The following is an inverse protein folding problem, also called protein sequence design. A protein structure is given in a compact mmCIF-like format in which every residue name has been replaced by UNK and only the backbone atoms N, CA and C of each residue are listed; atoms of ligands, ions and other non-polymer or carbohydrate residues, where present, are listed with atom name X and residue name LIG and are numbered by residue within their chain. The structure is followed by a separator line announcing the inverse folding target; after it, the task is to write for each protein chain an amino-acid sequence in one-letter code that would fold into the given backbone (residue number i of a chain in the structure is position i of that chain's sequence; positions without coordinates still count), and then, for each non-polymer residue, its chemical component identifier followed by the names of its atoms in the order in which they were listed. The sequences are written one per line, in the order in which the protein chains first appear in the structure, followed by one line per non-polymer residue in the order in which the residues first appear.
data_IF_035465367513
#
_entry.id   IF_035465367513
#
_cell.length_a   1.000
_cell.length_b   1.000
_cell.length_c   1.000
_cell.angle_alpha   90.00
_cell.angle_beta   90.00
_cell.angle_gamma   90.00
#
_symmetry.space_group_name_H-M   'P 1'
#
loop_
_entity.id
_entity.type
_entity.pdbx_description
1 polymer ?
#
# COMPACT_ATOMS: atom_id res chain seq x y z
N UNK A 1 11.82 57.61 -49.48
CA UNK A 1 11.87 56.69 -48.32
C UNK A 1 11.47 55.51 -48.02
N UNK A 2 12.76 54.77 -48.00
CA UNK A 2 12.80 53.34 -48.05
C UNK A 2 13.48 53.13 -46.87
N UNK A 3 12.33 52.82 -45.94
CA UNK A 3 12.96 51.84 -44.64
C UNK A 3 11.66 51.05 -44.37
N UNK A 4 12.61 49.52 -44.64
CA UNK A 4 11.58 48.15 -45.04
C UNK A 4 12.31 46.51 -44.88
N UNK A 5 14.13 47.00 -45.03
CA UNK A 5 15.04 45.78 -45.48
C UNK A 5 15.52 45.50 -44.08
N UNK A 6 15.54 45.97 -43.18
CA UNK A 6 16.23 45.51 -41.92
C UNK A 6 15.97 44.36 -41.01
N UNK A 7 13.91 44.30 -41.14
CA UNK A 7 12.96 43.75 -40.19
C UNK A 7 13.25 42.48 -40.60
N UNK A 8 13.25 41.88 -42.12
CA UNK A 8 12.67 40.59 -42.73
C UNK A 8 14.22 39.69 -42.27
N UNK A 9 15.46 40.55 -42.44
CA UNK A 9 16.47 39.60 -42.42
C UNK A 9 16.66 39.16 -40.68
N UNK A 10 16.13 39.80 -39.97
CA UNK A 10 16.22 39.26 -38.56
C UNK A 10 15.45 38.21 -38.01
N UNK A 11 14.39 38.34 -38.43
CA UNK A 11 12.91 37.46 -38.70
C UNK A 11 13.48 35.96 -39.39
N UNK A 12 14.08 36.18 -40.58
CA UNK A 12 14.46 35.01 -41.23
C UNK A 12 15.74 34.26 -40.44
N UNK A 13 16.62 35.14 -40.24
CA UNK A 13 17.63 34.62 -38.94
C UNK A 13 17.37 34.12 -37.58
N UNK A 14 16.19 34.27 -36.49
CA UNK A 14 15.68 33.78 -36.06
C UNK A 14 14.79 32.75 -36.44
N UNK A 15 14.35 32.13 -37.42
CA UNK A 15 13.50 31.19 -38.12
C UNK A 15 14.27 30.04 -38.25
N UNK A 16 15.65 30.41 -39.32
CA UNK A 16 16.91 29.79 -39.49
C UNK A 16 17.48 29.21 -38.04
N UNK A 17 18.08 29.64 -36.60
CA UNK A 17 18.37 29.48 -35.14
C UNK A 17 17.16 28.62 -34.85
N UNK A 18 16.27 28.76 -35.14
CA UNK A 18 14.80 27.68 -34.10
C UNK A 18 15.00 26.83 -35.20
N UNK A 19 14.66 26.41 -36.66
CA UNK A 19 14.74 25.17 -37.18
C UNK A 19 15.79 24.43 -37.22
N UNK A 20 17.38 25.23 -36.69
CA UNK A 20 18.31 24.68 -36.73
C UNK A 20 18.45 23.74 -35.20
N UNK A 21 18.27 24.22 -34.31
CA UNK A 21 17.93 24.17 -32.89
C UNK A 21 16.79 22.63 -32.68
N UNK A 22 15.70 22.93 -33.57
CA UNK A 22 14.97 21.59 -33.55
C UNK A 22 15.31 20.65 -34.12
N UNK A 23 16.33 20.87 -35.17
CA UNK A 23 16.90 19.81 -36.12
C UNK A 23 17.81 18.54 -35.02
N UNK A 24 18.56 19.55 -34.20
CA UNK A 24 19.54 18.89 -33.08
C UNK A 24 18.96 18.60 -32.17
N UNK A 25 18.29 18.75 -31.65
CA UNK A 25 17.53 18.83 -29.93
C UNK A 25 16.93 17.60 -30.13
N UNK A 26 15.73 17.46 -30.94
CA UNK A 26 14.88 16.55 -31.14
C UNK A 26 15.30 15.20 -31.58
N UNK A 27 16.51 14.95 -32.28
CA UNK A 27 16.96 13.54 -33.03
C UNK A 27 18.07 12.77 -31.13
N UNK A 28 17.98 14.02 -30.76
CA UNK A 28 19.21 13.61 -29.25
C UNK A 28 17.64 13.27 -28.15
N UNK A 29 16.86 13.72 -28.05
CA UNK A 29 15.96 13.87 -27.37
C UNK A 29 15.34 12.59 -27.26
N UNK A 30 15.31 11.76 -28.47
CA UNK A 30 14.70 11.00 -29.27
C UNK A 30 15.33 9.91 -29.36
N UNK A 31 16.56 10.02 -28.86
CA UNK A 31 17.32 9.03 -29.14
C UNK A 31 17.59 8.11 -27.88
N UNK A 32 17.85 9.21 -26.90
CA UNK A 32 18.11 9.13 -25.50
C UNK A 32 16.28 9.00 -24.24
N UNK A 33 15.32 8.83 -25.00
CA UNK A 33 13.75 8.68 -25.02
C UNK A 33 14.15 6.94 -24.13
N UNK A 34 14.05 6.03 -25.18
CA UNK A 34 14.62 4.33 -25.23
C UNK A 34 15.59 4.22 -24.27
N UNK A 35 16.31 4.63 -24.55
CA UNK A 35 17.10 4.46 -22.67
C UNK A 35 16.78 4.99 -21.42
N UNK A 36 16.11 6.19 -21.44
CA UNK A 36 15.50 6.51 -20.28
C UNK A 36 14.44 5.19 -19.85
N UNK A 37 13.68 4.84 -21.01
CA UNK A 37 12.58 4.00 -20.61
C UNK A 37 13.05 2.64 -20.30
N UNK A 38 14.12 1.97 -20.73
CA UNK A 38 15.03 1.01 -20.67
C UNK A 38 15.74 0.82 -19.49
N UNK A 39 16.60 2.19 -18.74
CA UNK A 39 16.16 2.59 -17.51
C UNK A 39 15.42 2.23 -16.36
N UNK A 40 14.49 2.96 -16.80
CA UNK A 40 13.46 3.15 -15.76
C UNK A 40 12.64 1.54 -15.24
N UNK A 41 12.33 0.75 -16.63
CA UNK A 41 11.92 -0.73 -16.69
C UNK A 41 13.34 -1.29 -15.68
N UNK A 42 14.48 -1.11 -16.08
CA UNK A 42 15.13 -1.81 -15.09
C UNK A 42 15.57 -1.89 -13.78
N UNK A 43 15.16 -0.05 -13.68
CA UNK A 43 14.86 0.10 -12.00
C UNK A 43 13.60 -0.26 -11.35
N UNK A 44 12.58 -0.68 -12.21
CA UNK A 44 11.11 -1.32 -11.80
C UNK A 44 11.79 -2.57 -11.25
N UNK A 45 12.36 -3.35 -12.34
CA UNK A 45 12.56 -4.79 -11.71
C UNK A 45 13.49 -5.00 -10.57
N UNK A 46 14.21 -3.96 -10.57
CA UNK A 46 15.25 -4.22 -9.28
C UNK A 46 14.33 -3.41 -8.48
N UNK A 47 13.72 -2.78 -8.09
CA UNK A 47 12.87 -2.44 -6.69
C UNK A 47 12.03 -3.80 -6.50
N UNK A 48 11.18 -4.58 -7.66
CA UNK A 48 10.58 -5.43 -7.42
C UNK A 48 11.40 -6.32 -6.88
N UNK A 49 12.51 -6.73 -7.06
CA UNK A 49 13.13 -8.18 -7.07
C UNK A 49 14.13 -7.72 -5.14
N UNK A 50 13.93 -6.88 -5.17
CA UNK A 50 14.36 -6.14 -3.42
C UNK A 50 13.16 -5.86 -2.62
N UNK A 51 12.06 -6.09 -3.02
CA UNK A 51 10.71 -5.88 -2.11
C UNK A 51 10.57 -7.89 -1.97
N UNK A 52 10.83 -8.23 -3.20
CA UNK A 52 11.03 -9.94 -2.62
C UNK A 52 11.89 -10.72 -2.11
N UNK A 53 12.91 -9.99 -2.34
CA UNK A 53 14.30 -10.34 -1.14
C UNK A 53 13.59 -9.89 0.09
N UNK A 54 13.10 -8.55 0.84
CA UNK A 54 13.00 -8.41 2.02
C UNK A 54 11.64 -9.69 2.49
N UNK A 55 10.20 -9.78 1.23
CA UNK A 55 9.40 -11.05 1.86
C UNK A 55 10.34 -11.74 2.48
N UNK A 56 11.23 -12.16 1.57
CA UNK A 56 11.56 -13.64 2.03
C UNK A 56 12.43 -13.37 3.16
N UNK A 57 13.72 -12.84 3.49
CA UNK A 57 14.14 -12.43 4.33
C UNK A 57 13.03 -12.20 5.93
N UNK A 58 12.16 -11.52 5.73
CA UNK A 58 11.16 -11.72 6.93
C UNK A 58 10.64 -13.08 7.39
N UNK A 59 10.08 -13.80 6.45
CA UNK A 59 9.60 -14.97 6.24
C UNK A 59 10.60 -15.68 6.98
N UNK A 60 11.50 -15.79 6.70
CA UNK A 60 13.17 -16.68 7.02
C UNK A 60 13.65 -16.11 8.21
N UNK A 61 13.34 -15.21 8.79
CA UNK A 61 12.96 -14.03 10.17
C UNK A 61 12.30 -14.77 10.80
N UNK A 62 11.15 -14.76 10.23
CA UNK A 62 10.36 -15.70 11.25
C UNK A 62 10.21 -16.96 11.65
N UNK A 63 10.32 -17.78 10.53
CA UNK A 63 11.26 -18.89 10.37
C UNK A 63 12.23 -19.20 11.70
N UNK A 64 13.35 -18.60 11.53
CA UNK A 64 14.48 -18.54 12.23
C UNK A 64 14.41 -18.14 14.07
N UNK A 65 13.11 -17.14 14.13
CA UNK A 65 12.38 -16.44 15.16
C UNK A 65 11.22 -17.27 15.78
N UNK A 66 11.44 -18.68 15.16
CA UNK A 66 10.88 -19.80 16.07
C UNK A 66 11.37 -20.05 17.22
N UNK A 67 11.35 -19.44 18.51
CA UNK A 67 11.28 -19.59 19.61
C UNK A 67 10.07 -20.29 20.03
N UNK A 68 10.25 -20.75 20.19
CA UNK A 68 8.62 -21.61 20.87
C UNK A 68 8.31 -21.00 21.98
N UNK A 69 7.34 -19.94 22.51
CA UNK A 69 6.95 -19.88 24.03
C UNK A 69 6.22 -19.18 23.41
N UNK A 70 5.03 -19.33 25.06
CA UNK A 70 3.98 -18.54 24.50
C UNK A 70 3.87 -17.09 24.74
N UNK A 71 5.69 -16.15 25.19
CA UNK A 71 6.11 -15.02 25.44
C UNK A 71 5.95 -14.22 24.26
N UNK A 72 4.66 -13.42 23.90
CA UNK A 72 4.74 -12.24 23.04
C UNK A 72 5.56 -12.32 21.56
N UNK A 73 4.82 -12.10 20.83
CA UNK A 73 5.05 -11.93 19.95
C UNK A 73 4.95 -9.65 20.32
N UNK A 74 6.25 -9.58 19.82
CA UNK A 74 6.60 -8.08 20.16
C UNK A 74 6.06 -7.14 20.06
N UNK A 75 5.65 -6.37 21.19
CA UNK A 75 4.99 -5.30 21.12
C UNK A 75 5.02 -4.56 19.47
N UNK A 76 6.15 -4.49 18.94
CA UNK A 76 6.97 -3.92 17.82
C UNK A 76 5.94 -4.63 16.17
N UNK A 77 5.80 -5.94 16.52
CA UNK A 77 5.39 -6.89 15.69
C UNK A 77 3.67 -6.79 15.43
N UNK A 78 3.50 -6.46 16.83
CA UNK A 78 1.81 -6.03 16.67
C UNK A 78 1.17 -4.84 16.24
N UNK A 79 2.36 -3.98 16.69
CA UNK A 79 1.96 -2.54 15.67
C UNK A 79 2.09 -2.46 14.18
N UNK A 80 3.18 -3.39 13.81
CA UNK A 80 3.62 -3.34 12.32
C UNK A 80 2.46 -4.14 11.22
N UNK A 81 1.57 -5.39 12.10
CA UNK A 81 0.89 -6.03 11.47
C UNK A 81 -0.41 -5.60 11.32
N UNK A 82 -0.64 -4.70 13.01
CA UNK A 82 -2.19 -3.44 13.07
C UNK A 82 -1.67 -2.42 11.70
N UNK A 83 -0.59 -1.78 11.52
CA UNK A 83 -0.58 -0.70 10.42
C UNK A 83 -0.75 -1.40 8.98
N UNK A 84 -0.55 -2.56 8.73
CA UNK A 84 -0.60 -3.64 7.43
C UNK A 84 -2.15 -3.98 7.32
N UNK A 85 -2.55 -4.04 8.28
CA UNK A 85 -4.13 -4.36 8.07
C UNK A 85 -4.84 -4.02 7.88
N UNK A 86 -4.96 -2.37 8.29
CA UNK A 86 -5.46 -1.12 7.76
C UNK A 86 -5.04 -0.08 6.48
N UNK A 87 -3.76 -0.71 6.10
CA UNK A 87 -3.67 -0.03 4.87
C UNK A 87 -3.91 -1.01 3.63
N UNK A 88 -3.99 -2.44 4.00
CA UNK A 88 -4.74 -3.30 3.36
C UNK A 88 -6.05 -2.79 3.29
N UNK A 89 -6.67 -2.54 4.08
CA UNK A 89 -8.30 -2.72 4.25
C UNK A 89 -8.50 -1.38 3.80
N UNK A 90 -7.64 0.13 3.81
CA UNK A 90 -7.77 1.26 2.53
C UNK A 90 -7.44 1.01 1.61
N UNK A 91 -6.28 -0.04 1.17
CA UNK A 91 -6.08 -0.36 -0.41
C UNK A 91 -7.54 -0.71 -0.70
N UNK A 92 -7.85 -2.43 -0.34
CA UNK A 92 -9.11 -2.78 -0.85
C UNK A 92 -10.52 -1.42 -0.69
N UNK A 93 -10.71 -0.12 0.10
CA UNK A 93 -11.63 0.64 -0.04
C UNK A 93 -11.14 1.71 -0.45
N UNK A 94 -10.32 1.74 -1.60
CA UNK A 94 -10.02 3.06 -2.78
C UNK A 94 -9.14 4.48 -1.95
N UNK A 95 -8.78 4.50 -0.80
CA UNK A 95 -8.33 5.34 -0.18
C UNK A 95 -8.40 5.42 1.65
N UNK A 96 -9.33 5.52 2.18
CA UNK A 96 -9.73 5.47 3.84
C UNK A 96 -9.96 4.25 3.94
N UNK A 97 -9.51 3.62 5.40
CA UNK A 97 -10.08 2.99 6.18
C UNK A 97 -10.16 3.08 8.00
N UNK A 98 -10.86 2.96 8.64
CA UNK A 98 -11.27 2.90 10.20
C UNK A 98 -11.64 1.59 10.41
N UNK A 99 -11.12 1.55 11.50
CA UNK A 99 -11.27 0.12 12.55
C UNK A 99 -11.38 0.80 14.40
N UNK A 100 -12.44 0.35 14.58
CA UNK A 100 -12.10 0.63 16.28
C UNK A 100 -11.45 -1.09 17.06
N UNK A 101 -10.94 -0.93 18.21
CA UNK A 101 -10.27 -1.52 19.11
C UNK A 101 -10.76 -3.10 18.88
N UNK A 102 -11.95 -3.21 19.03
CA UNK A 102 -12.55 -4.78 19.34
C UNK A 102 -12.14 -5.53 17.57
N UNK A 103 -12.49 -4.43 16.43
CA UNK A 103 -12.30 -5.12 15.04
C UNK A 103 -10.95 -5.18 15.02
N UNK A 104 -9.69 -4.88 15.76
CA UNK A 104 -8.47 -4.56 15.56
C UNK A 104 -7.64 -5.96 16.07
N UNK A 105 -8.47 -5.98 17.34
CA UNK A 105 -8.49 -7.23 18.14
C UNK A 105 -8.69 -8.46 17.06
N UNK A 106 -9.68 -8.79 16.89
CA UNK A 106 -10.10 -9.72 15.70
C UNK A 106 -9.49 -10.27 14.45
N UNK A 107 -8.88 -9.09 13.69
CA UNK A 107 -8.05 -9.06 12.97
C UNK A 107 -6.70 -9.31 13.55
N UNK A 108 -6.13 -9.03 14.55
CA UNK A 108 -4.52 -9.33 15.04
C UNK A 108 -4.99 -10.82 15.32
N UNK A 109 -6.14 -11.35 16.38
CA UNK A 109 -6.36 -12.28 16.32
C UNK A 109 -5.77 -13.71 14.77
N UNK A 110 -6.72 -13.11 14.33
CA UNK A 110 -6.41 -13.66 12.72
C UNK A 110 -4.97 -13.85 12.21
N UNK A 111 -3.83 -12.96 12.52
CA UNK A 111 -3.21 -12.90 12.31
C UNK A 111 -1.96 -13.76 13.73
N UNK A 112 -2.62 -14.50 14.13
CA UNK A 112 -1.73 -14.97 15.22
C UNK A 112 -1.52 -14.98 16.06
N UNK A 113 -2.27 -13.15 17.03
CA UNK A 113 -1.90 -12.78 17.90
C UNK A 113 -3.18 -12.66 19.08
N UNK A 114 -3.85 -14.16 19.29
CA UNK A 114 -5.40 -14.11 19.48
C UNK A 114 -5.07 -14.46 21.43
N UNK A 115 -3.77 -14.02 21.41
CA UNK A 115 -3.43 -14.37 23.16
C UNK A 115 -3.32 -12.90 23.81
N UNK A 116 -3.68 -11.73 23.27
CA UNK A 116 -3.57 -10.36 23.68
C UNK A 116 -4.77 -10.19 24.78
N UNK A 117 -4.51 -10.11 25.86
CA UNK A 117 -5.38 -9.01 26.43
C UNK A 117 -5.82 -7.55 26.09
N UNK A 118 -6.94 -7.29 26.14
CA UNK A 118 -7.51 -5.87 26.22
C UNK A 118 -6.65 -5.04 26.08
N UNK A 119 -5.65 -4.16 27.16
CA UNK A 119 -5.05 -3.57 27.43
C UNK A 119 -3.74 -3.42 26.75
N UNK A 120 -3.22 -4.66 25.90
CA UNK A 120 -2.33 -4.79 25.02
C UNK A 120 -3.05 -4.30 23.88
N UNK A 121 -4.45 -5.03 23.43
CA UNK A 121 -4.88 -4.23 22.32
C UNK A 121 -4.66 -2.83 22.29
N UNK A 122 -5.29 -2.47 23.50
CA UNK A 122 -5.67 -0.66 23.52
C UNK A 122 -4.10 -0.16 23.34
N UNK A 123 -3.13 -1.00 24.14
CA UNK A 123 -1.59 -0.07 23.32
C UNK A 123 -1.44 0.38 22.11
N UNK A 124 -1.66 -0.89 21.39
CA UNK A 124 -1.49 -1.26 20.01
C UNK A 124 -1.93 -0.51 19.18
N UNK A 125 -3.38 0.23 19.67
CA UNK A 125 -4.14 0.85 19.11
C UNK A 125 -3.95 2.32 19.07
N UNK A 126 -3.08 2.44 20.12
CA UNK A 126 -2.80 4.12 20.68
C UNK A 126 -1.07 4.24 19.69
N UNK A 127 -0.65 3.35 19.55
CA UNK A 127 0.79 3.29 19.39
C UNK A 127 0.42 3.02 17.50
N UNK A 128 -0.37 2.70 16.78
CA UNK A 128 -0.74 2.67 15.66
C UNK A 128 -1.45 4.03 15.25
N UNK A 129 -2.16 4.83 16.18
CA UNK A 129 -2.45 6.24 15.42
C UNK A 129 -1.61 7.03 15.77
N UNK A 130 -0.56 6.94 16.81
CA UNK A 130 0.78 7.96 16.66
C UNK A 130 1.72 7.19 15.24
N UNK A 131 1.55 6.42 14.69
CA UNK A 131 2.31 6.24 12.92
C UNK A 131 2.21 7.44 12.46
N UNK A 132 3.27 7.51 11.14
CA UNK A 132 2.84 8.21 10.22
C UNK A 132 1.87 7.98 9.44
N UNK A 133 0.65 8.23 8.83
CA UNK A 133 -0.41 8.49 8.00
C UNK A 133 -1.60 7.84 8.60
N UNK A 134 -1.64 8.03 9.98
CA UNK A 134 -2.39 7.57 11.47
C UNK A 134 -3.18 8.19 11.96
N UNK A 135 -4.62 8.18 12.21
CA UNK A 135 -4.77 9.23 13.35
C UNK A 135 -5.49 8.26 14.58
N UNK A 136 -5.94 9.26 15.05
CA UNK A 136 -7.25 8.88 16.16
C UNK A 136 -8.17 9.71 16.09
N UNK A 137 -9.45 8.74 15.30
CA UNK A 137 -10.67 9.67 15.60
C UNK A 137 -11.46 9.06 15.96
N UNK A 138 -13.11 9.91 16.11
CA UNK A 138 -14.30 9.27 17.10
C UNK A 138 -15.53 9.06 16.30
N UNK A 139 -15.67 8.51 15.51
CA UNK A 139 -16.71 7.06 15.19
C UNK A 139 -18.20 7.24 15.68
N UNK A 140 -18.77 7.32 15.08
CA UNK A 140 -20.10 6.37 15.67
C UNK A 140 -20.74 5.25 15.24
N UNK A 141 -20.95 4.76 16.16
CA UNK A 141 -21.17 3.08 16.06
C UNK A 141 -22.99 2.48 16.84
N UNK A 142 -23.74 1.84 16.22
CA UNK A 142 -25.15 1.26 16.16
C UNK A 142 -24.60 0.31 17.43
N UNK A 143 -24.91 0.08 18.31
CA UNK A 143 -25.09 -1.11 19.04
C UNK A 143 -26.15 -1.44 19.19
N UNK A 144 -25.96 -2.28 18.42
CA UNK A 144 -27.49 -3.55 18.67
C UNK A 144 -27.39 -4.18 20.10
N UNK A 145 -28.66 -3.64 20.82
CA UNK A 145 -29.14 -3.94 22.42
C UNK A 145 -30.39 -4.66 21.94
N UNK A 146 -30.44 -5.87 22.79
CA UNK A 146 -31.39 -6.83 22.93
C UNK A 146 -32.79 -6.46 22.95
N UNK A 147 -32.82 -5.18 23.19
CA UNK A 147 -34.25 -4.57 22.78
C UNK A 147 -34.34 -3.73 22.05
N UNK A 148 -35.37 -3.37 21.05
CA UNK A 148 -35.69 -2.61 19.95
C UNK A 148 -35.46 -1.07 19.93
N UNK A 149 -34.40 -0.88 20.75
CA UNK A 149 -34.03 0.59 20.53
C UNK A 149 -31.98 0.67 20.33
N UNK A 150 -31.57 0.89 18.95
CA UNK A 150 -30.52 1.31 19.05
C UNK A 150 -29.67 2.38 19.40
N UNK A 151 -28.92 2.39 20.83
CA UNK A 151 -28.25 3.33 20.76
C UNK A 151 -26.93 3.37 19.99
N UNK A 152 -26.77 4.78 19.88
CA UNK A 152 -25.58 5.24 18.48
C UNK A 152 -24.37 5.69 19.82
N UNK A 153 -23.51 5.12 20.04
CA UNK A 153 -22.73 5.47 20.61
C UNK A 153 -21.21 5.85 20.17
N UNK A 154 -20.88 6.55 21.01
CA UNK A 154 -19.64 7.51 20.33
C UNK A 154 -17.87 6.44 20.40
N UNK A 155 -17.49 6.08 19.80
CA UNK A 155 -16.48 5.00 20.00
C UNK A 155 -14.77 5.26 19.74
N UNK A 156 -14.15 5.18 19.57
CA UNK A 156 -12.76 5.33 18.94
C UNK A 156 -12.25 4.69 18.10
N UNK A 157 -11.93 5.34 17.20
CA UNK A 157 -11.62 4.41 15.84
C UNK A 157 -10.07 5.07 15.41
N UNK A 158 -8.92 4.11 14.94
CA UNK A 158 -8.06 4.61 14.65
C UNK A 158 -8.25 4.94 12.54
N UNK A 159 -8.02 5.63 12.29
CA UNK A 159 -7.97 5.73 10.82
C UNK A 159 -6.76 5.61 10.03
N UNK A 160 -6.47 5.66 8.50
CA UNK A 160 -5.34 5.32 7.96
C UNK A 160 -6.06 6.15 6.45
N UNK A 161 -5.43 6.77 5.94
CA UNK A 161 -5.47 7.86 4.98
C UNK A 161 -4.07 7.42 4.00
N UNK A 162 -4.57 6.83 3.40
CA UNK A 162 -3.36 6.50 2.15
C UNK A 162 -2.06 7.34 1.67
N UNK A 163 -3.40 9.11 1.08
CA UNK A 163 -2.79 9.49 0.65
C UNK A 163 -1.63 10.29 1.77
N UNK A 164 -1.50 10.57 3.14
CA UNK A 164 -1.18 10.90 4.26
C UNK A 164 0.02 9.71 4.50
N UNK A 165 0.10 8.33 4.06
CA UNK A 165 1.04 7.75 4.16
C UNK A 165 2.73 7.97 3.26
N UNK A 166 3.69 8.09 4.20
CA UNK A 166 4.85 8.57 3.59
C UNK A 166 5.13 7.33 2.62
N UNK A 167 5.49 7.58 1.05
CA UNK A 167 5.94 7.06 0.29
C UNK A 167 5.24 5.70 -0.60
N UNK A 168 3.69 5.67 0.18
CA UNK A 168 2.98 4.90 -1.02
C UNK A 168 2.23 6.10 -2.15
N UNK A 169 2.39 5.51 -2.97
CA UNK A 169 1.89 6.46 -4.47
C UNK A 169 0.52 5.36 -4.41
N UNK A 170 -0.42 6.02 -4.33
CA UNK A 170 -1.66 5.66 -4.14
C UNK A 170 -2.20 5.35 -6.08
N UNK A 171 -1.26 6.19 -6.61
CA UNK A 171 -1.65 6.00 -8.27
C UNK A 171 -1.00 4.53 -8.63
N UNK A 172 0.20 3.84 -7.84
CA UNK A 172 0.91 2.58 -8.36
C UNK A 172 0.51 1.31 -7.67
N UNK A 173 -0.29 1.71 -7.19
CA UNK A 173 -1.18 0.56 -6.48
C UNK A 173 -2.50 0.43 -6.37
N UNK A 174 -3.02 0.73 -7.96
CA UNK A 174 -3.96 -0.13 -9.00
C UNK A 174 -3.56 -1.82 -9.38
N UNK A 175 -3.62 -2.48 -8.02
CA UNK A 175 -4.07 -3.89 -8.62
C UNK A 175 -4.92 -3.97 -9.26
N UNK A 176 -5.26 -4.13 -10.70
CA UNK A 176 -5.77 -4.84 -11.40
C UNK A 176 -6.67 -5.77 -10.94
N UNK A 177 -7.88 -5.57 -10.12
CA UNK A 177 -8.16 -7.22 -9.93
C UNK A 177 -9.18 -8.02 -11.05
N UNK A 178 -8.21 -8.56 -11.41
CA UNK A 178 -8.54 -9.53 -12.51
C UNK A 178 -8.89 -10.96 -11.32
N UNK A 179 -10.16 -11.65 -10.81
CA UNK A 179 -10.57 -11.91 -10.24
C UNK A 179 -10.03 -13.43 -9.85
N UNK A 180 -8.72 -13.16 -8.22
CA UNK A 180 -8.63 -14.73 -8.09
C UNK A 180 -9.95 -15.13 -7.50
N UNK A 181 -10.43 -16.53 -8.24
CA UNK A 181 -11.37 -16.97 -7.58
C UNK A 181 -10.73 -17.59 -6.22
N UNK A 182 -11.29 -17.90 -5.04
CA UNK A 182 -10.48 -18.61 -3.70
C UNK A 182 -10.87 -20.26 -3.97
N UNK A 183 -9.67 -20.91 -4.35
CA UNK A 183 -9.54 -22.45 -4.59
C UNK A 183 -9.60 -22.73 -2.85
N UNK A 184 -11.01 -23.32 -2.45
CA UNK A 184 -11.21 -23.63 -1.27
C UNK A 184 -10.22 -24.72 -0.91
N UNK A 185 -9.38 -25.16 -0.30
CA UNK A 185 -8.45 -26.21 0.43
C UNK A 185 -8.93 -26.56 1.29
N UNK A 186 -9.87 -27.94 1.44
CA UNK A 186 -10.27 -28.64 2.23
C UNK A 186 -9.46 -29.47 3.02
N UNK A 187 -8.04 -29.49 3.80
CA UNK A 187 -7.80 -30.38 4.60
C UNK A 187 -8.43 -31.17 5.06
N UNK A 188 -8.85 -32.85 4.89
CA UNK A 188 -8.67 -33.67 5.17
C UNK A 188 -8.01 -33.96 6.19
N UNK A 189 -8.46 -34.84 7.42
CA UNK A 189 -8.07 -35.34 8.53
C UNK A 189 -6.82 -36.49 8.64
N UNK A 190 -6.59 -36.67 7.43
CA UNK A 190 -6.05 -37.93 7.20
C UNK A 190 -4.67 -37.88 6.47
N UNK A 191 -4.69 -36.48 6.33
CA UNK A 191 -2.74 -36.39 5.19
C UNK A 191 -2.46 -36.58 3.89
N UNK A 192 -3.92 -36.81 3.35
CA UNK A 192 -3.62 -36.84 2.05
C UNK A 192 -4.25 -35.86 1.04
N UNK A 193 -3.34 -35.02 0.44
CA UNK A 193 -4.35 -34.04 -0.70
C UNK A 193 -4.02 -34.59 -2.08
N UNK A 194 -5.35 -34.56 -2.30
CA UNK A 194 -5.92 -34.75 -3.51
C UNK A 194 -6.64 -33.56 -4.46
N UNK A 195 -5.96 -33.25 -5.68
CA UNK A 195 -6.42 -32.25 -6.43
C UNK A 195 -7.53 -32.43 -7.23
N UNK A 196 -8.75 -32.48 -7.09
CA UNK A 196 -10.02 -32.24 -7.34
C UNK A 196 -10.10 -31.57 -9.12
N UNK A 197 -9.82 -31.25 -10.18
CA UNK A 197 -10.44 -30.36 -10.77
C UNK A 197 -11.75 -30.43 -11.07
N UNK A 198 -12.63 -29.34 -11.26
CA UNK A 198 -14.14 -29.60 -11.83
C UNK A 198 -14.15 -29.24 -13.34
N UNK A 199 -14.39 -29.34 -13.98
CA UNK A 199 -15.04 -29.63 -15.17
C UNK A 199 -16.09 -29.00 -15.39
#
# INVERSE_FOLDING_TARGET
MSRSNGHDEWEITLQKTAAKQDQVVLPAVRDDLPRLEETIQQLAERLDAQAQRIDDLEARLEAIVGVPGPDASNHEKRVRDARQILLRRAEARGGKASMYWRELADALAGHGHGDLVPQQVHRVFEDVAQSDGFSLATGKRDVAQTDDRSDVREVQVVECDLDAVPGIDPANNVVSGEGHQPTAHTVGQDGHTTNVTQD
#
